data_IF_249199822303
#
_entry.id   IF_249199822303
#
_cell.length_a   1.000
_cell.length_b   1.000
_cell.length_c   1.000
_cell.angle_alpha   90.00
_cell.angle_beta   90.00
_cell.angle_gamma   90.00
#
_symmetry.space_group_name_H-M   'P 1'
#
loop_
_entity.id
_entity.type
_entity.pdbx_description
1 polymer ?
#
# COMPACT_ATOMS: atom_id res chain seq x y z
N UNK A 1 14.11 35.12 -61.96
CA UNK A 1 14.38 36.81 -61.64
C UNK A 1 14.33 37.13 -60.38
N UNK A 2 15.28 37.29 -59.47
CA UNK A 2 16.18 38.71 -58.73
C UNK A 2 16.10 38.27 -57.61
N UNK A 3 16.71 37.79 -56.51
CA UNK A 3 17.62 38.55 -55.78
C UNK A 3 16.68 39.27 -54.09
N UNK A 4 17.03 38.76 -53.14
CA UNK A 4 18.68 38.74 -52.16
C UNK A 4 18.40 38.11 -50.82
N UNK A 5 19.04 36.80 -50.40
CA UNK A 5 20.26 37.60 -49.67
C UNK A 5 20.07 37.95 -47.77
N UNK A 6 20.09 37.57 -47.23
CA UNK A 6 21.20 38.50 -46.15
C UNK A 6 20.44 37.27 -44.81
N UNK A 7 21.47 36.07 -44.44
CA UNK A 7 22.53 36.08 -43.11
C UNK A 7 22.50 37.14 -41.92
N UNK A 8 22.18 35.56 -41.02
CA UNK A 8 22.12 36.10 -39.49
C UNK A 8 22.47 34.88 -38.74
N UNK A 9 23.61 34.53 -38.94
CA UNK A 9 23.80 33.48 -38.02
C UNK A 9 24.18 33.49 -36.20
N UNK A 10 23.10 33.00 -35.38
CA UNK A 10 23.35 33.16 -34.42
C UNK A 10 23.48 31.67 -32.87
N UNK A 11 23.95 31.23 -32.76
CA UNK A 11 24.54 30.60 -31.82
C UNK A 11 23.30 29.44 -31.26
N UNK A 12 23.62 28.48 -31.68
CA UNK A 12 23.03 26.81 -30.88
C UNK A 12 22.82 27.26 -29.62
N UNK A 13 21.67 27.14 -28.80
CA UNK A 13 21.36 26.39 -27.81
C UNK A 13 20.27 25.57 -27.91
N UNK A 14 20.83 24.31 -27.95
CA UNK A 14 19.92 23.20 -27.85
C UNK A 14 19.83 23.05 -26.23
N UNK A 15 18.69 23.54 -25.94
CA UNK A 15 18.29 23.13 -24.78
C UNK A 15 16.64 22.26 -24.63
N UNK A 16 17.09 21.40 -24.98
CA UNK A 16 15.97 20.20 -24.36
C UNK A 16 16.02 19.76 -23.09
N UNK A 17 14.73 19.80 -22.59
CA UNK A 17 14.34 20.42 -21.26
C UNK A 17 14.83 18.41 -20.88
N UNK A 18 16.08 18.27 -20.39
CA UNK A 18 16.05 16.95 -19.74
C UNK A 18 14.84 17.00 -19.01
N UNK A 19 13.92 16.18 -19.17
CA UNK A 19 13.40 14.94 -18.39
C UNK A 19 14.12 14.49 -17.30
N UNK A 20 14.49 15.18 -16.14
CA UNK A 20 15.00 14.65 -15.22
C UNK A 20 13.64 13.84 -14.35
N UNK A 21 13.78 12.41 -14.46
CA UNK A 21 12.48 11.55 -13.99
C UNK A 21 13.15 11.84 -12.38
N UNK A 22 12.22 12.45 -11.69
CA UNK A 22 12.27 12.20 -9.91
C UNK A 22 11.66 11.17 -10.06
N UNK A 23 12.21 10.21 -9.67
CA UNK A 23 12.41 8.85 -9.31
C UNK A 23 11.47 9.25 -7.29
N UNK A 24 10.23 9.31 -7.20
CA UNK A 24 9.92 9.81 -6.13
C UNK A 24 9.93 8.32 -5.32
N UNK A 25 10.68 8.58 -4.76
CA UNK A 25 11.09 7.16 -3.38
C UNK A 25 9.32 7.26 -3.42
N UNK A 26 8.83 5.42 -3.12
CA UNK A 26 7.70 5.68 -2.53
C UNK A 26 7.93 5.45 -1.11
N UNK A 27 6.98 6.17 -0.14
CA UNK A 27 6.83 6.80 0.85
C UNK A 27 6.66 5.08 1.28
N UNK A 28 7.75 4.38 2.77
CA UNK A 28 7.73 3.59 3.01
C UNK A 28 6.61 3.15 4.43
N UNK A 29 6.28 4.27 4.40
CA UNK A 29 5.65 4.25 6.12
C UNK A 29 6.08 4.27 7.45
N UNK A 30 5.08 4.02 8.52
CA UNK A 30 5.90 4.12 9.92
C UNK A 30 6.61 2.46 9.83
N UNK A 31 7.96 2.54 10.65
CA UNK A 31 8.62 1.40 10.76
C UNK A 31 7.86 0.18 11.59
N UNK A 32 7.12 0.51 12.78
CA UNK A 32 6.42 -0.29 13.71
C UNK A 32 4.78 0.68 13.80
N UNK A 33 3.96 0.19 13.85
CA UNK A 33 2.72 0.18 13.61
C UNK A 33 1.79 -0.20 14.81
N UNK A 34 0.70 0.55 15.59
CA UNK A 34 -0.37 -0.34 15.90
C UNK A 34 -1.76 -0.44 15.18
N UNK A 35 -2.06 -2.22 15.03
CA UNK A 35 -2.82 -2.38 14.84
C UNK A 35 -4.42 -2.22 15.20
N UNK A 36 -5.43 -0.94 14.96
CA UNK A 36 -6.32 -0.79 15.85
C UNK A 36 -7.31 -0.10 14.82
N UNK A 37 -8.46 -0.77 14.82
CA UNK A 37 -10.01 -0.31 14.16
C UNK A 37 -10.42 1.11 15.16
N UNK A 38 -10.95 1.90 14.30
CA UNK A 38 -11.70 3.48 15.10
C UNK A 38 -12.98 2.97 15.06
N UNK A 39 -13.37 2.26 13.98
CA UNK A 39 -14.44 1.90 13.22
C UNK A 39 -15.53 0.73 14.08
N UNK A 40 -14.56 -0.46 14.36
CA UNK A 40 -15.09 -1.38 14.87
C UNK A 40 -14.38 -1.51 16.04
N UNK A 41 -13.88 -0.81 16.87
CA UNK A 41 -13.03 -1.12 18.28
C UNK A 41 -13.21 -2.61 18.50
N UNK A 42 -11.92 -3.46 18.57
CA UNK A 42 -12.19 -4.62 19.83
C UNK A 42 -11.93 -4.64 21.06
N UNK A 43 -12.46 -4.39 21.82
CA UNK A 43 -12.22 -4.51 23.15
C UNK A 43 -11.60 -5.39 23.77
N UNK A 44 -11.61 -6.53 22.89
CA UNK A 44 -10.13 -7.42 23.72
C UNK A 44 -9.99 -8.38 22.52
N UNK A 45 -8.54 -9.03 22.42
CA UNK A 45 -7.70 -8.43 22.94
C UNK A 45 -6.85 -7.13 22.30
N UNK A 46 -5.73 -6.74 23.58
CA UNK A 46 -5.24 -5.26 22.78
C UNK A 46 -4.73 -5.42 21.63
N UNK A 47 -4.41 -4.07 20.92
CA UNK A 47 -4.31 -3.88 19.58
C UNK A 47 -3.33 -4.67 19.14
N UNK A 48 -3.14 -4.96 17.54
CA UNK A 48 -1.99 -5.71 17.23
C UNK A 48 -0.53 -4.90 17.34
N UNK A 49 0.77 -5.52 17.28
CA UNK A 49 1.84 -4.29 17.01
C UNK A 49 2.47 -5.36 15.79
N UNK A 50 2.31 -4.26 14.88
CA UNK A 50 2.98 -4.99 13.73
C UNK A 50 4.21 -3.95 12.95
N UNK A 51 5.08 -5.01 12.79
CA UNK A 51 6.65 -4.20 12.25
C UNK A 51 6.21 -4.28 11.20
N UNK A 52 6.20 -3.08 10.73
CA UNK A 52 6.09 -2.79 9.58
C UNK A 52 7.68 -3.14 8.39
N UNK A 53 8.55 -2.44 8.70
CA UNK A 53 9.94 -2.63 8.05
C UNK A 53 10.30 -3.87 7.73
N UNK A 54 10.17 -5.25 9.33
CA UNK A 54 10.60 -6.22 9.04
C UNK A 54 9.50 -7.06 7.65
N UNK A 55 8.25 -6.76 7.89
CA UNK A 55 7.66 -7.22 7.11
C UNK A 55 7.96 -6.55 5.41
N UNK A 56 8.33 -5.26 5.10
CA UNK A 56 8.81 -4.85 4.19
C UNK A 56 9.84 -5.34 3.66
N UNK A 57 10.73 -5.26 4.64
CA UNK A 57 12.29 -5.83 3.98
C UNK A 57 12.22 -7.25 3.33
N UNK A 58 11.16 -8.17 2.87
CA UNK A 58 11.08 -9.37 2.63
C UNK A 58 9.64 -9.97 1.81
N UNK A 59 8.61 -8.45 1.80
CA UNK A 59 7.51 -8.56 1.09
C UNK A 59 7.19 -7.50 0.13
N UNK A 60 6.56 -7.70 -1.06
CA UNK A 60 6.35 -6.84 -1.74
C UNK A 60 5.08 -5.98 -1.11
N UNK A 61 4.92 -4.58 -1.71
CA UNK A 61 3.72 -4.34 -1.09
C UNK A 61 2.45 -4.47 -1.72
N UNK A 62 2.45 -5.04 -2.35
CA UNK A 62 1.12 -6.32 -2.96
C UNK A 62 0.74 -6.74 -2.57
N UNK A 63 1.45 -7.60 -1.45
CA UNK A 63 1.10 -8.74 -0.70
C UNK A 63 -0.10 -8.51 0.43
N UNK A 64 0.24 -7.49 1.25
CA UNK A 64 -1.05 -6.79 1.88
C UNK A 64 -1.45 -5.46 1.33
N UNK A 65 -1.17 -4.73 0.47
CA UNK A 65 -1.96 -3.38 -0.22
C UNK A 65 -2.70 -4.00 -1.27
N UNK A 66 -3.54 -3.82 -1.53
CA UNK A 66 -5.08 -4.08 -2.76
C UNK A 66 -5.73 -3.34 -2.35
N UNK A 67 -6.56 -3.08 -3.31
CA UNK A 67 -8.16 -2.35 -3.89
C UNK A 67 -9.38 -3.49 -4.22
N UNK A 68 -10.17 -2.70 -4.49
CA UNK A 68 -11.56 -3.45 -4.51
C UNK A 68 -12.21 -3.10 -6.04
N UNK A 69 -12.31 -3.94 -6.75
CA UNK A 69 -12.49 -3.54 -8.29
C UNK A 69 -14.43 -3.65 -7.58
N UNK A 70 -14.72 -3.23 -9.39
CA UNK A 70 -16.14 -2.80 -9.12
C UNK A 70 -17.01 -3.96 -9.06
N UNK A 71 -16.06 -5.15 -9.52
CA UNK A 71 -17.11 -6.56 -9.62
C UNK A 71 -16.91 -6.87 -8.06
N UNK A 72 -16.45 -6.27 -7.03
CA UNK A 72 -16.28 -6.50 -5.38
C UNK A 72 -14.69 -7.41 -5.34
N UNK A 73 -14.45 -7.93 -6.09
CA UNK A 73 -12.93 -8.70 -6.54
C UNK A 73 -11.79 -7.88 -5.84
N UNK A 74 -10.63 -8.60 -5.10
CA UNK A 74 -9.43 -7.75 -4.82
C UNK A 74 -8.86 -8.02 -6.42
N UNK A 75 -7.79 -6.66 -6.31
CA UNK A 75 -7.04 -6.26 -7.12
C UNK A 75 -5.48 -5.92 -7.12
N UNK A 76 -4.64 -6.25 -7.11
CA UNK A 76 -3.12 -6.33 -6.89
C UNK A 76 -3.23 -4.32 -6.50
N UNK A 77 -2.43 -4.06 -6.04
CA UNK A 77 -1.88 -3.25 -5.62
C UNK A 77 -0.84 -2.86 -6.42
N UNK A 78 -0.65 -1.34 -7.15
CA UNK A 78 -0.14 -1.02 -8.18
C UNK A 78 1.05 -0.09 -7.78
N UNK A 79 1.91 0.06 -8.05
CA UNK A 79 3.03 1.32 -7.89
C UNK A 79 2.46 2.88 -7.50
N UNK A 80 3.02 3.62 -6.74
CA UNK A 80 2.08 4.80 -6.90
C UNK A 80 0.38 4.97 -5.94
N UNK A 81 -0.13 3.94 -5.81
CA UNK A 81 -1.34 3.81 -5.66
C UNK A 81 -1.57 4.31 -3.85
N UNK A 82 -2.33 4.93 -4.04
CA UNK A 82 -2.42 5.84 -2.61
C UNK A 82 -3.19 4.39 -1.85
N UNK A 83 -2.35 4.32 -0.80
CA UNK A 83 -2.71 3.47 0.54
C UNK A 83 -3.58 3.77 1.61
N UNK A 84 -5.00 3.11 1.74
CA UNK A 84 -5.66 3.25 2.73
C UNK A 84 -5.82 2.67 4.03
N UNK A 85 -6.06 3.38 4.88
CA UNK A 85 -6.36 2.34 6.10
C UNK A 85 -7.46 1.35 5.77
N UNK A 86 -7.09 0.13 6.22
CA UNK A 86 -7.84 -1.31 5.94
C UNK A 86 -9.58 -0.84 6.17
N UNK A 87 -9.91 -0.33 7.78
CA UNK A 87 -11.04 -0.59 7.81
C UNK A 87 -11.83 0.86 6.98
N UNK A 88 -11.36 1.95 5.91
CA UNK A 88 -12.03 2.08 4.95
C UNK A 88 -12.87 1.68 4.37
N UNK A 89 -12.68 0.02 3.66
CA UNK A 89 -13.46 -0.99 3.32
C UNK A 89 -13.66 -2.27 4.05
N UNK A 90 -13.01 -2.83 5.11
CA UNK A 90 -13.26 -3.53 5.85
C UNK A 90 -13.73 -3.34 7.07
N UNK A 91 -14.97 -2.98 7.33
CA UNK A 91 -16.15 -3.04 8.34
C UNK A 91 -17.22 -2.70 8.18
N UNK A 92 -17.94 -2.68 9.57
CA UNK A 92 -19.87 -3.75 9.46
C UNK A 92 -20.00 -2.72 8.80
N UNK A 93 -19.74 -1.68 8.18
CA UNK A 93 -20.65 -0.50 7.54
C UNK A 93 -20.29 -0.48 5.78
N UNK A 94 -19.56 -1.57 5.41
CA UNK A 94 -19.08 -1.24 4.13
C UNK A 94 -19.69 -2.58 3.67
N UNK A 95 -21.01 -2.90 4.01
CA UNK A 95 -21.19 -4.65 3.34
C UNK A 95 -20.70 -5.69 3.20
N UNK A 96 -19.39 -5.38 3.30
CA UNK A 96 -18.86 -6.86 3.01
C UNK A 96 -18.77 -7.96 3.66
N UNK A 97 -18.50 -9.18 3.08
CA UNK A 97 -18.93 -10.31 3.50
C UNK A 97 -18.77 -10.29 4.89
N UNK A 98 -19.05 -11.42 5.34
CA UNK A 98 -18.71 -11.48 7.41
C UNK A 98 -17.22 -11.96 7.63
N UNK A 99 -16.61 -13.13 6.77
CA UNK A 99 -14.97 -13.06 6.85
C UNK A 99 -14.05 -11.95 6.46
N UNK A 100 -14.91 -11.11 6.11
CA UNK A 100 -13.95 -9.56 5.62
C UNK A 100 -14.59 -8.30 5.93
N UNK A 101 -16.01 -8.59 6.79
CA UNK A 101 -16.89 -7.35 7.00
C UNK A 101 -16.40 -6.40 8.49
N UNK A 102 -15.15 -7.03 8.71
CA UNK A 102 -14.49 -5.74 9.95
C UNK A 102 -12.67 -5.77 9.64
N UNK A 103 -12.70 -4.84 10.69
CA UNK A 103 -11.00 -5.10 10.14
C UNK A 103 -10.20 -6.19 10.78
N UNK A 104 -10.83 -6.24 11.81
CA UNK A 104 -10.54 -7.56 12.78
C UNK A 104 -10.51 -8.62 12.09
N UNK A 105 -11.77 -8.96 11.07
CA UNK A 105 -11.98 -10.39 10.60
C UNK A 105 -11.01 -10.23 9.54
N UNK A 106 -10.68 -9.13 8.58
CA UNK A 106 -9.59 -9.29 7.10
C UNK A 106 -8.06 -9.49 7.59
N UNK A 107 -7.80 -8.41 8.78
CA UNK A 107 -6.43 -8.98 9.10
C UNK A 107 -6.24 -10.17 9.81
N UNK A 108 -7.46 -11.38 10.24
CA UNK A 108 -6.97 -13.02 10.85
C UNK A 108 -6.68 -13.56 9.13
N UNK A 109 -7.78 -13.08 8.40
CA UNK A 109 -7.72 -13.91 7.07
C UNK A 109 -6.53 -13.50 6.16
N UNK A 110 -6.05 -12.64 6.04
CA UNK A 110 -4.50 -12.43 5.42
C UNK A 110 -3.22 -12.55 6.68
N UNK A 111 -3.32 -12.14 7.24
CA UNK A 111 -2.11 -12.11 8.49
C UNK A 111 -1.90 -13.22 9.18
N UNK A 112 -3.15 -14.10 9.80
CA UNK A 112 -2.85 -15.02 10.67
C UNK A 112 -3.31 -16.29 9.74
N UNK A 113 -3.72 -16.57 8.32
CA UNK A 113 -3.45 -17.47 7.85
C UNK A 113 -2.00 -17.64 6.91
N UNK A 114 -1.15 -16.05 6.79
CA UNK A 114 -0.04 -16.45 6.18
C UNK A 114 0.52 -16.63 6.92
N UNK A 115 0.47 -16.39 8.28
CA UNK A 115 1.65 -17.02 9.07
C UNK A 115 1.25 -18.81 10.07
N UNK A 116 -0.17 -19.19 9.43
CA UNK A 116 -0.32 -20.33 9.56
C UNK A 116 0.40 -21.17 8.78
N UNK A 117 0.63 -20.68 7.38
CA UNK A 117 1.03 -21.46 6.18
C UNK A 117 2.78 -21.46 6.30
N UNK A 118 3.29 -20.29 6.97
CA UNK A 118 4.87 -20.45 6.77
C UNK A 118 5.38 -20.18 7.83
N UNK A 119 4.71 -19.74 9.16
CA UNK A 119 5.45 -19.77 10.43
C UNK A 119 4.51 -20.10 11.45
N UNK A 120 4.07 -21.33 11.63
CA UNK A 120 2.83 -21.28 12.26
C UNK A 120 2.87 -20.82 13.84
N UNK A 121 4.09 -21.03 14.44
CA UNK A 121 4.65 -20.20 15.58
C UNK A 121 4.27 -18.49 15.88
N UNK A 122 4.52 -18.29 14.89
CA UNK A 122 3.89 -16.27 14.53
C UNK A 122 2.45 -16.47 14.41
N UNK A 123 1.94 -17.70 14.71
CA UNK A 123 -0.07 -17.09 14.45
C UNK A 123 -0.35 -17.09 15.63
N UNK A 124 -0.07 -17.75 16.78
CA UNK A 124 -0.20 -16.92 18.04
C UNK A 124 -1.09 -15.93 18.37
N UNK A 125 -2.22 -15.56 19.15
CA UNK A 125 -3.12 -14.20 19.35
C UNK A 125 -1.83 -13.02 20.23
N UNK A 126 -1.23 -13.81 21.37
CA UNK A 126 -0.12 -13.51 21.89
C UNK A 126 1.22 -12.95 21.55
N UNK A 127 1.22 -13.34 20.00
CA UNK A 127 2.47 -13.00 19.56
C UNK A 127 2.55 -11.45 18.95
N UNK A 128 0.81 -11.25 18.56
CA UNK A 128 0.53 -10.49 17.61
C UNK A 128 0.15 -9.28 18.59
N UNK A 129 -1.00 -9.76 19.44
CA UNK A 129 -1.25 -8.96 20.79
C UNK A 129 -0.85 -8.48 21.77
N UNK A 130 0.08 -8.13 22.27
CA UNK A 130 0.98 -7.60 23.44
C UNK A 130 0.03 -6.86 24.64
#
# INVERSE_FOLDING_TARGET
MKKWLACGAVLAVCCAPCLMGIAQAADNGPAEITLQSTIDPAKTPKPAQFPHAAHQSRLECKTCHHSKGADGKRISYEEGQKIEKCETCHNSKAGMPEKLGTFKNAAHALCQDCHKKNKPELAKCTVCHK
#
